data_IF_181960763549
#
_entry.id   IF_181960763549
#
_cell.length_a   1.000
_cell.length_b   1.000
_cell.length_c   1.000
_cell.angle_alpha   90.00
_cell.angle_beta   90.00
_cell.angle_gamma   90.00
#
_symmetry.space_group_name_H-M   'P 1'
#
loop_
_entity.id
_entity.type
_entity.pdbx_description
1 polymer ?
#
# COMPACT_ATOMS: atom_id res chain seq x y z
N UNK A 1 -10.28 0.36 12.04
CA UNK A 1 -10.98 0.74 10.58
C UNK A 1 -9.53 1.73 9.75
N UNK A 2 -10.02 1.51 8.62
CA UNK A 2 -8.64 1.98 7.79
C UNK A 2 -9.06 3.41 7.50
N UNK A 3 -8.05 4.67 7.56
CA UNK A 3 -8.63 5.83 7.26
C UNK A 3 -7.67 6.59 6.31
N UNK A 4 -7.83 7.57 5.90
CA UNK A 4 -7.03 8.86 5.50
C UNK A 4 -5.61 8.97 6.19
N UNK A 5 -4.40 8.63 5.64
CA UNK A 5 -2.92 8.95 6.37
C UNK A 5 -2.94 7.40 6.88
N UNK A 6 -3.51 6.21 6.67
CA UNK A 6 -2.99 5.49 7.36
C UNK A 6 -1.98 4.29 6.64
N UNK A 7 -1.36 3.83 7.25
CA UNK A 7 -0.10 3.40 6.55
C UNK A 7 -0.85 1.64 6.52
N UNK A 8 -0.58 0.88 5.40
CA UNK A 8 -1.27 -0.14 5.34
C UNK A 8 -0.02 -1.04 4.58
N UNK A 9 -0.74 -2.30 4.27
CA UNK A 9 0.51 -3.53 3.81
C UNK A 9 -0.31 -4.31 2.92
N UNK A 10 0.18 -4.38 2.00
CA UNK A 10 -0.38 -5.29 0.65
C UNK A 10 -0.74 -6.43 1.12
N UNK A 11 -2.09 -7.06 1.07
CA UNK A 11 -2.36 -8.32 1.43
C UNK A 11 -2.01 -9.20 -0.01
N UNK A 12 -2.11 -9.15 -1.40
CA UNK A 12 -1.64 -9.92 -1.94
C UNK A 12 -0.87 -8.95 -3.12
N UNK A 13 -0.03 -9.80 -4.33
CA UNK A 13 0.70 -9.03 -5.11
C UNK A 13 -0.07 -8.59 -6.12
N UNK A 14 0.67 -6.91 -6.77
CA UNK A 14 -0.30 -6.20 -7.86
C UNK A 14 0.59 -6.41 -8.97
N UNK A 15 1.07 -7.09 -9.25
CA UNK A 15 2.27 -7.39 -10.08
C UNK A 15 1.82 -6.38 -11.72
N UNK A 16 0.89 -5.92 -11.81
CA UNK A 16 0.34 -4.69 -12.97
C UNK A 16 1.53 -3.52 -12.36
N UNK A 17 1.71 -3.66 -11.17
CA UNK A 17 2.51 -2.14 -10.88
C UNK A 17 3.66 -2.88 -10.25
N UNK A 18 4.07 -4.01 -10.56
CA UNK A 18 5.66 -4.40 -9.22
C UNK A 18 5.69 -4.27 -8.55
N UNK A 19 4.22 -4.51 -7.31
CA UNK A 19 4.49 -4.63 -6.19
C UNK A 19 3.86 -5.59 -5.93
N UNK A 20 4.14 -6.12 -3.95
CA UNK A 20 4.43 -7.54 -3.82
C UNK A 20 3.55 -7.70 -2.59
N UNK A 21 3.22 -9.02 -2.36
CA UNK A 21 2.19 -8.52 -1.11
C UNK A 21 3.39 -8.02 0.05
N UNK A 22 3.15 -7.72 1.04
CA UNK A 22 4.36 -7.34 2.28
C UNK A 22 4.23 -5.42 2.00
N UNK A 23 4.25 -5.24 0.34
CA UNK A 23 5.12 -4.11 0.30
C UNK A 23 3.79 -2.83 1.13
N UNK A 24 4.55 -1.84 1.53
CA UNK A 24 3.97 -0.97 2.39
C UNK A 24 3.28 0.68 1.71
N UNK A 25 1.93 1.13 2.02
CA UNK A 25 1.68 2.14 1.15
C UNK A 25 0.87 3.31 2.45
N UNK A 26 0.74 4.22 1.75
CA UNK A 26 0.26 5.29 2.32
C UNK A 26 -1.34 5.49 2.06
N UNK A 27 -2.60 5.90 2.77
CA UNK A 27 -3.68 5.75 1.76
C UNK A 27 -4.14 7.28 1.71
N UNK A 28 -4.26 8.06 0.51
CA UNK A 28 -4.56 9.20 0.23
C UNK A 28 -5.69 9.51 0.06
N UNK A 29 -6.50 8.05 -0.07
CA UNK A 29 -8.08 8.87 0.12
C UNK A 29 -8.83 7.49 0.00
N UNK A 30 -10.26 8.11 0.82
CA UNK A 30 -10.92 6.90 1.35
C UNK A 30 -12.23 7.09 0.42
N UNK A 31 -12.92 5.98 -0.13
CA UNK A 31 -14.22 6.25 -0.73
C UNK A 31 -15.03 4.83 -0.31
N UNK A 32 -16.27 5.33 -0.64
CA UNK A 32 -17.07 4.09 -0.33
C UNK A 32 -17.29 3.55 1.07
N UNK A 33 -17.09 4.73 1.99
CA UNK A 33 -17.11 4.49 3.34
C UNK A 33 -16.33 2.98 4.31
N UNK A 34 -14.90 3.20 3.37
CA UNK A 34 -13.82 2.72 3.86
C UNK A 34 -13.57 1.04 3.04
N UNK A 35 -14.62 0.70 1.78
CA UNK A 35 -14.69 -0.19 0.76
C UNK A 35 -13.78 -0.26 -0.20
N UNK A 36 -13.17 1.34 -0.30
CA UNK A 36 -11.83 1.05 -1.32
C UNK A 36 -11.62 2.21 -0.63
N UNK A 37 -9.85 2.50 -1.01
CA UNK A 37 -8.93 3.12 -1.08
C UNK A 37 -8.07 3.66 -1.97
N UNK A 38 -7.65 5.02 -2.47
CA UNK A 38 -6.66 5.08 -2.91
C UNK A 38 -5.08 5.43 -2.23
N UNK A 39 -4.35 4.59 -2.84
CA UNK A 39 -3.07 3.79 -1.49
C UNK A 39 -1.95 4.25 -2.89
N UNK A 40 -0.76 5.30 -1.96
CA UNK A 40 0.15 5.84 -2.73
C UNK A 40 1.52 4.62 -2.38
N UNK A 41 2.45 4.03 -3.16
CA UNK A 41 3.36 3.26 -2.62
C UNK A 41 4.54 4.31 -3.22
N UNK A 42 5.44 4.65 -2.10
CA UNK A 42 7.22 5.27 -2.27
C UNK A 42 8.10 4.14 -2.46
N UNK A 43 9.23 4.99 -2.99
CA UNK A 43 10.66 4.50 -2.78
C UNK A 43 10.87 5.11 -1.39
N UNK A 44 12.42 4.46 -0.83
CA UNK A 44 12.73 5.34 0.21
C UNK A 44 13.45 6.61 -0.11
N UNK A 45 13.75 7.03 -1.48
CA UNK A 45 13.72 8.60 -1.70
C UNK A 45 12.64 9.30 -1.66
N UNK A 46 11.26 8.55 -1.52
CA UNK A 46 9.88 9.22 -1.34
C UNK A 46 9.68 9.29 -3.00
N UNK A 47 10.33 8.62 -4.20
CA UNK A 47 9.51 8.95 -5.38
C UNK A 47 7.97 8.07 -5.27
N UNK A 48 6.94 8.47 -5.92
CA UNK A 48 5.86 7.72 -5.81
C UNK A 48 6.07 6.89 -7.32
N UNK A 49 6.25 5.39 -7.08
CA UNK A 49 5.72 4.06 -7.41
C UNK A 49 5.02 3.98 -8.31
N UNK A 50 3.44 4.29 -7.91
CA UNK A 50 2.18 4.31 -8.29
C UNK A 50 1.54 4.72 -7.09
N UNK A 51 0.16 5.17 -7.81
CA UNK A 51 -1.08 5.36 -6.21
C UNK A 51 -2.07 4.43 -7.59
N UNK A 52 -2.87 3.04 -6.32
CA UNK A 52 -3.46 2.29 -6.57
C UNK A 52 -5.10 2.38 -6.03
N UNK A 53 -6.03 2.35 -6.81
CA UNK A 53 -7.03 2.56 -5.97
C UNK A 53 -7.60 0.75 -6.11
N UNK A 54 -7.90 0.41 -4.44
CA UNK A 54 -7.54 -0.67 -4.09
C UNK A 54 -8.67 -1.03 -3.29
N UNK A 55 -9.03 -2.47 -2.62
CA UNK A 55 -10.22 -2.67 -2.64
C UNK A 55 -9.52 -3.02 -0.87
N UNK A 56 -10.78 -3.06 0.36
CA UNK A 56 -10.20 -2.95 1.70
C UNK A 56 -9.98 -4.55 2.06
N UNK A 57 -9.75 -5.57 0.78
CA UNK A 57 -9.68 -6.78 0.91
C UNK A 57 -8.28 -7.28 0.41
N UNK A 58 -7.82 -6.07 0.11
CA UNK A 58 -6.36 -5.58 -0.94
C UNK A 58 -5.54 -5.36 0.16
N UNK A 59 -5.63 -4.64 1.38
CA UNK A 59 -4.61 -4.40 2.25
C UNK A 59 -5.64 -4.66 3.78
N UNK A 60 -4.24 -4.10 4.29
CA UNK A 60 -4.65 -4.08 6.49
C UNK A 60 -3.91 -3.37 6.23
N UNK A 61 -4.15 -3.29 7.56
CA UNK A 61 -3.40 -2.14 8.69
C UNK A 61 -2.35 -2.54 8.89
N UNK A 62 -1.07 -1.47 8.94
CA UNK A 62 0.40 -2.33 9.63
C UNK A 62 0.10 -2.14 10.85
N UNK A 63 0.46 -3.15 11.73
CA UNK A 63 0.76 -3.46 13.13
C UNK A 63 2.15 -2.63 13.62
N UNK A 64 1.74 -2.27 15.45
CA UNK A 64 3.08 -1.24 15.75
C UNK A 64 3.88 -2.28 15.81
N UNK A 65 3.69 -3.92 16.20
CA UNK A 65 4.67 -5.04 16.45
C UNK A 65 5.40 -5.13 15.44
N UNK A 66 5.11 -4.58 13.87
CA UNK A 66 5.70 -5.35 12.61
C UNK A 66 7.09 -4.78 12.81
N UNK A 67 7.82 -5.54 12.11
CA UNK A 67 8.99 -5.15 11.35
C UNK A 67 8.98 -4.36 9.95
N UNK A 68 9.79 -3.12 9.77
CA UNK A 68 9.62 -3.01 8.08
C UNK A 68 10.88 -4.06 7.42
N UNK A 69 10.48 -4.17 6.46
CA UNK A 69 11.59 -4.97 5.78
C UNK A 69 11.38 -4.28 4.11
N UNK A 70 12.95 -3.97 3.66
CA UNK A 70 12.47 -3.62 2.65
C UNK A 70 13.63 -4.36 1.19
N UNK A 71 12.71 -4.06 -0.10
CA UNK A 71 13.15 -4.43 -0.84
C UNK A 71 13.66 -3.98 -2.00
N UNK A 72 14.29 -4.27 -2.96
CA UNK A 72 14.58 -3.63 -4.12
C UNK A 72 13.57 -3.69 -5.16
N UNK A 73 13.33 -2.34 -5.87
CA UNK A 73 11.74 -2.46 -6.56
C UNK A 73 12.22 -3.29 -8.45
N UNK A 74 11.92 -3.97 -8.55
CA UNK A 74 12.41 -4.47 -9.85
C UNK A 74 12.17 -3.83 -11.22
N UNK A 75 13.25 -3.16 -11.46
CA UNK A 75 13.05 -2.63 -12.92
C UNK A 75 12.08 -3.81 -13.91
N UNK A 76 11.13 -3.60 -14.69
CA UNK A 76 10.33 -4.05 -15.66
C UNK A 76 11.01 -4.63 -16.72
#
# INVERSE_FOLDING_TARGET
MIKELDTVVLSRDLSEHSLKRGDIGAVVHSYKEGKAFEIEFITGQGDTVTVATLNSEDVRLMQGKEILHVRKLQAA
#
